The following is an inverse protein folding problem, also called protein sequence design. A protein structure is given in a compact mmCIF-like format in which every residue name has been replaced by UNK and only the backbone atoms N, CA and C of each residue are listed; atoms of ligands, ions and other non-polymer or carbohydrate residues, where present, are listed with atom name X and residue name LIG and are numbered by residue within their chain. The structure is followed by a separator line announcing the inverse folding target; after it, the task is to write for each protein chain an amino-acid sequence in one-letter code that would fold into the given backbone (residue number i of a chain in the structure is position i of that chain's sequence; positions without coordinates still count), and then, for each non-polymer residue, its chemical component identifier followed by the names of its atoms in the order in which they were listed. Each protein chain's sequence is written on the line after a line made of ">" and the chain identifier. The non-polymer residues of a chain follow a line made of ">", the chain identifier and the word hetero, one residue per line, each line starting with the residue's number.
data_IF_167278276532
#
_entry.id   IF_167278276532
#
_cell.length_a   1.000
_cell.length_b   1.000
_cell.length_c   1.000
_cell.angle_alpha   90.00
_cell.angle_beta   90.00
_cell.angle_gamma   90.00
#
_symmetry.space_group_name_H-M   'P 1'
#
loop_
_entity.id
_entity.type
_entity.pdbx_description
1 polymer ?
#
# COMPACT_ATOMS: atom_id res chain seq x y z
N UNK A 1 25.01 -8.93 -7.89
CA UNK A 1 24.36 -9.46 -6.18
C UNK A 1 23.06 -8.06 -6.30
N UNK A 2 22.07 -8.35 -6.51
CA UNK A 2 21.01 -7.54 -6.41
C UNK A 2 19.89 -7.73 -5.62
N UNK A 3 19.80 -8.79 -4.86
CA UNK A 3 18.74 -9.03 -3.77
C UNK A 3 19.86 -8.62 -2.26
N UNK A 4 19.16 -7.65 -1.39
CA UNK A 4 20.16 -7.56 -0.08
C UNK A 4 18.52 -7.41 0.44
N UNK A 5 17.36 -7.89 0.41
CA UNK A 5 16.44 -7.73 1.52
C UNK A 5 16.58 -8.41 2.48
N UNK A 6 16.14 -7.88 3.61
CA UNK A 6 16.47 -8.43 4.77
C UNK A 6 17.67 -9.09 5.85
N UNK A 7 18.40 -8.95 4.73
CA UNK A 7 19.96 -8.91 5.12
C UNK A 7 20.26 -8.16 5.91
N UNK A 8 21.97 -8.48 6.50
CA UNK A 8 22.51 -7.83 7.82
C UNK A 8 22.45 -6.51 7.94
N UNK A 9 21.88 -5.64 8.89
CA UNK A 9 22.11 -4.35 8.68
C UNK A 9 23.12 -3.68 9.12
N UNK A 10 24.56 -3.10 8.63
CA UNK A 10 25.41 -2.62 8.87
C UNK A 10 26.12 -1.89 10.42
N UNK A 11 26.70 -2.14 11.06
CA UNK A 11 26.90 -1.74 12.49
C UNK A 11 26.65 0.00 12.52
N UNK A 12 27.38 0.22 11.68
CA UNK A 12 26.73 2.22 11.76
C UNK A 12 25.70 2.41 11.13
N UNK A 13 25.02 1.90 10.10
CA UNK A 13 23.70 1.84 9.87
C UNK A 13 22.46 1.85 10.74
N UNK A 14 22.82 0.28 11.72
CA UNK A 14 21.94 -0.10 12.67
C UNK A 14 22.48 1.02 14.20
N UNK A 15 23.33 1.67 14.70
CA UNK A 15 23.52 3.04 14.95
C UNK A 15 22.94 4.02 14.93
N UNK A 16 22.93 4.58 13.50
CA UNK A 16 21.99 5.67 12.68
C UNK A 16 20.80 5.14 12.91
N UNK A 17 19.90 4.35 12.45
CA UNK A 17 18.67 3.99 12.48
C UNK A 17 17.70 3.72 14.11
N UNK A 18 19.07 3.52 15.08
CA UNK A 18 18.66 3.18 16.54
C UNK A 18 18.79 5.07 17.14
N UNK A 19 19.75 6.00 16.89
CA UNK A 19 19.46 7.25 17.15
C UNK A 19 18.25 7.63 16.36
N UNK A 20 17.73 7.59 15.40
CA UNK A 20 17.06 8.10 14.77
C UNK A 20 15.26 7.61 15.28
N UNK A 21 15.27 6.04 15.21
CA UNK A 21 13.76 5.98 16.29
C UNK A 21 14.13 6.22 17.53
N UNK A 22 14.84 6.74 18.11
CA UNK A 22 14.71 7.50 19.92
C UNK A 22 14.22 8.52 19.48
N UNK A 23 14.65 9.77 18.38
CA UNK A 23 14.32 11.00 18.56
C UNK A 23 12.91 10.66 17.53
N UNK A 24 12.93 10.29 16.83
CA UNK A 24 11.47 9.80 16.20
C UNK A 24 10.32 9.76 17.43
N UNK A 25 10.84 8.67 18.32
CA UNK A 25 9.99 8.20 19.50
C UNK A 25 9.51 9.55 20.79
N UNK A 26 10.69 10.66 20.44
CA UNK A 26 10.59 11.41 21.62
C UNK A 26 9.96 12.39 21.29
N UNK A 27 9.25 12.48 19.99
CA UNK A 27 8.64 13.81 18.60
C UNK A 27 7.07 12.46 18.69
N UNK A 28 6.63 11.38 19.45
CA UNK A 28 5.50 11.51 18.83
C UNK A 28 5.45 10.34 17.89
N UNK A 29 6.43 10.16 16.99
CA UNK A 29 5.96 9.10 15.52
C UNK A 29 6.77 7.76 16.10
N UNK A 30 5.71 6.91 15.90
CA UNK A 30 5.42 5.53 16.23
C UNK A 30 6.26 4.62 15.47
N UNK A 31 7.57 4.28 15.13
CA UNK A 31 8.08 3.80 14.44
C UNK A 31 8.43 2.01 15.02
N UNK A 32 7.96 1.02 14.15
CA UNK A 32 7.79 -0.31 14.34
C UNK A 32 9.11 -1.39 13.57
N UNK A 33 9.53 -1.14 12.72
CA UNK A 33 9.91 -2.08 11.61
C UNK A 33 11.18 -1.13 11.39
N UNK A 34 12.61 -1.75 11.29
CA UNK A 34 13.50 -1.56 10.45
C UNK A 34 14.04 -2.98 9.18
N UNK A 35 14.70 -2.78 8.28
CA UNK A 35 15.43 -3.75 7.28
C UNK A 35 16.19 -3.21 6.41
N UNK A 36 16.61 -4.31 5.54
CA UNK A 36 17.34 -3.59 4.49
C UNK A 36 16.43 -3.83 3.32
N UNK A 37 16.25 -2.99 2.36
CA UNK A 37 15.70 -3.10 1.06
C UNK A 37 16.62 -3.99 -0.10
N UNK A 38 15.74 -4.41 -1.04
CA UNK A 38 16.38 -5.04 -2.27
C UNK A 38 17.85 -4.58 -2.87
N UNK A 39 18.04 -2.98 -2.80
CA UNK A 39 19.06 -2.59 -3.56
C UNK A 39 20.22 -2.31 -2.18
N UNK A 40 21.60 -2.28 -2.86
CA UNK A 40 22.87 -2.32 -2.08
C UNK A 40 22.46 -0.69 -1.23
N UNK A 41 22.92 -0.33 0.04
CA UNK A 41 22.83 0.17 1.13
C UNK A 41 21.15 1.20 0.73
N UNK A 42 20.10 0.52 0.81
CA UNK A 42 18.78 1.09 0.68
C UNK A 42 18.34 0.01 2.13
N UNK A 43 17.68 1.22 2.52
CA UNK A 43 16.92 0.47 4.38
C UNK A 43 15.90 1.04 4.42
N UNK A 44 14.86 0.45 5.07
CA UNK A 44 13.60 0.85 5.26
C UNK A 44 13.40 1.27 6.42
N UNK A 45 12.73 2.32 7.28
CA UNK A 45 11.93 2.51 7.94
C UNK A 45 10.40 2.80 8.14
N UNK A 46 9.72 1.59 8.35
CA UNK A 46 7.92 1.46 8.71
C UNK A 46 7.80 1.89 10.79
N UNK A 47 6.64 3.11 10.19
CA UNK A 47 6.29 3.77 11.27
C UNK A 47 4.97 2.53 11.39
N UNK A 48 3.74 3.03 12.68
CA UNK A 48 2.96 2.33 12.99
C UNK A 48 1.95 3.20 12.02
N UNK A 49 0.91 2.41 11.45
CA UNK A 49 -0.29 3.26 10.45
C UNK A 49 -0.73 3.82 11.92
N UNK A 50 -0.79 4.63 10.67
CA UNK A 50 -2.33 6.43 12.05
C UNK A 50 -3.07 6.75 10.83
N UNK A 51 -3.44 7.76 11.34
CA UNK A 51 -5.25 8.29 10.68
C UNK A 51 -4.15 9.03 9.44
N UNK A 52 -4.82 9.41 8.51
CA UNK A 52 -4.33 9.62 7.15
C UNK A 52 -3.07 10.62 7.25
N UNK A 53 -4.27 11.83 7.72
CA UNK A 53 -3.05 13.18 7.91
C UNK A 53 -1.95 13.12 8.90
N UNK A 54 -2.17 12.40 10.24
CA UNK A 54 -1.09 12.05 11.04
C UNK A 54 0.01 11.46 10.65
N UNK A 55 -0.15 10.68 9.41
CA UNK A 55 0.94 9.77 9.15
C UNK A 55 1.72 10.29 8.28
N UNK A 56 0.83 11.46 7.42
CA UNK A 56 1.60 12.60 6.42
C UNK A 56 2.35 13.47 7.20
N UNK A 57 2.15 14.00 8.19
CA UNK A 57 2.82 14.77 9.04
C UNK A 57 4.15 14.19 9.58
N UNK A 58 3.48 13.12 10.45
CA UNK A 58 4.99 12.37 11.10
C UNK A 58 5.88 12.04 10.01
N UNK A 59 5.46 11.82 8.63
CA UNK A 59 6.18 11.22 7.76
C UNK A 59 7.27 12.59 7.18
N UNK A 60 6.54 13.76 7.03
CA UNK A 60 7.59 15.02 6.63
C UNK A 60 8.40 15.19 7.94
N UNK A 61 7.90 15.04 9.10
CA UNK A 61 9.03 15.04 10.25
C UNK A 61 9.98 14.15 10.13
N UNK A 62 9.30 12.90 9.64
CA UNK A 62 10.35 11.61 9.96
C UNK A 62 11.79 12.26 9.15
N UNK A 63 11.36 12.72 7.99
CA UNK A 63 12.28 13.14 6.15
C UNK A 63 13.02 14.32 7.00
N UNK A 64 12.44 14.71 7.29
CA UNK A 64 13.81 16.18 8.03
C UNK A 64 14.38 16.14 9.16
N UNK A 65 14.11 14.74 10.28
CA UNK A 65 14.77 14.02 10.87
C UNK A 65 15.99 13.60 10.48
N UNK A 66 15.71 12.60 9.26
CA UNK A 66 16.62 11.67 9.11
C UNK A 66 17.65 12.07 8.09
N UNK A 67 17.60 13.33 8.02
CA UNK A 67 19.27 14.14 7.37
C UNK A 67 19.41 14.72 8.56
N UNK A 68 19.12 15.15 9.27
CA UNK A 68 19.68 15.92 10.50
C UNK A 68 20.63 14.94 11.76
N UNK A 69 20.02 12.98 11.71
CA UNK A 69 20.39 12.45 12.29
C UNK A 69 21.56 11.98 11.82
N UNK A 70 21.59 12.00 10.30
CA UNK A 70 22.27 11.10 9.32
C UNK A 70 23.78 11.93 9.17
N UNK A 71 23.61 13.03 9.22
CA UNK A 71 24.77 13.76 9.66
C UNK A 71 25.58 13.83 10.62
N UNK A 72 24.95 13.89 11.68
CA UNK A 72 25.91 13.17 12.93
C UNK A 72 26.15 11.79 12.49
N UNK A 73 26.40 10.90 12.18
CA UNK A 73 26.17 9.90 12.00
C UNK A 73 27.33 9.75 10.46
N UNK A 74 27.42 10.57 10.13
CA UNK A 74 28.57 10.98 8.85
C UNK A 74 28.18 10.34 7.83
N UNK A 75 26.42 10.30 7.36
CA UNK A 75 26.22 9.94 6.75
C UNK A 75 25.36 10.89 5.63
N UNK A 76 24.76 10.99 4.53
CA UNK A 76 24.23 11.49 3.86
C UNK A 76 23.00 10.70 3.30
N UNK A 77 21.51 11.40 3.54
CA UNK A 77 20.70 10.13 3.08
C UNK A 77 19.66 10.85 1.87
N UNK A 78 19.41 9.75 0.75
CA UNK A 78 18.67 10.09 0.18
C UNK A 78 17.14 9.13 -0.18
N UNK A 79 16.29 10.15 -0.76
CA UNK A 79 14.80 10.00 -0.25
C UNK A 79 14.24 9.19 -1.34
N UNK A 80 15.01 8.87 -2.36
CA UNK A 80 14.85 8.64 -3.30
C UNK A 80 14.79 7.04 -3.42
N UNK A 81 13.59 6.55 -4.08
CA UNK A 81 13.42 5.13 -4.05
C UNK A 81 14.27 4.31 -5.00
N UNK A 82 14.50 5.24 -5.88
CA UNK A 82 15.62 4.20 -6.92
C UNK A 82 16.93 5.54 -7.68
N UNK A 83 17.51 6.08 -6.63
CA UNK A 83 18.63 7.13 -7.29
C UNK A 83 19.50 7.18 -8.24
N UNK A 84 19.86 6.19 -8.66
CA UNK A 84 20.66 5.68 -9.45
C UNK A 84 19.85 4.83 -10.78
N UNK A 85 20.44 5.34 -11.98
CA UNK A 85 20.12 4.36 -13.32
C UNK A 85 21.00 2.96 -13.06
N UNK A 86 21.10 1.84 -13.86
CA UNK A 86 21.30 0.37 -13.67
C UNK A 86 21.80 0.02 -12.28
N UNK A 87 21.26 0.52 -11.72
CA UNK A 87 21.55 -0.11 -10.15
C UNK A 87 19.84 -0.61 -9.36
N UNK A 88 19.34 -1.71 -8.88
CA UNK A 88 18.43 -2.14 -8.13
C UNK A 88 17.60 -0.51 -7.25
N UNK A 89 16.34 -0.80 -7.23
CA UNK A 89 15.60 0.47 -6.21
C UNK A 89 14.79 -0.55 -5.79
N UNK A 90 14.04 0.25 -4.68
CA UNK A 90 12.31 -0.08 -4.14
C UNK A 90 11.42 0.79 -4.44
N UNK A 91 10.16 -0.13 -4.01
CA UNK A 91 8.91 0.95 -4.41
C UNK A 91 8.92 1.67 -3.22
N UNK A 92 8.37 2.64 -2.70
CA UNK A 92 7.64 3.27 -1.99
C UNK A 92 6.30 2.68 -1.87
N UNK A 93 5.58 1.83 -0.60
CA UNK A 93 4.25 1.71 -0.59
C UNK A 93 3.71 1.82 0.31
N UNK A 94 2.37 3.06 -0.08
CA UNK A 94 1.27 3.08 0.89
C UNK A 94 0.40 2.33 0.96
N UNK A 95 0.14 1.29 1.99
CA UNK A 95 -0.74 0.96 3.16
C UNK A 95 -1.72 1.67 3.13
N UNK A 96 -2.96 1.80 2.49
CA UNK A 96 -4.13 1.96 3.32
C UNK A 96 -5.22 1.55 3.56
N UNK A 97 -6.55 2.15 4.40
CA UNK A 97 -7.76 1.33 4.43
C UNK A 97 -8.92 2.27 4.80
N UNK A 98 -9.73 2.43 4.70
CA UNK A 98 -11.12 3.06 4.72
C UNK A 98 -11.90 2.29 5.71
N UNK A 99 -11.96 3.22 7.31
CA UNK A 99 -12.94 3.04 8.24
C UNK A 99 -14.28 3.61 8.68
N UNK A 100 -15.07 4.23 8.85
CA UNK A 100 -15.93 4.58 9.81
C UNK A 100 -15.47 4.76 11.29
N UNK A 101 -15.84 6.09 11.56
CA UNK A 101 -15.61 6.67 12.83
C UNK A 101 -16.00 5.85 14.29
N UNK A 102 -16.96 4.60 13.63
CA UNK A 102 -17.56 3.51 14.72
C UNK A 102 -16.24 2.44 14.90
N UNK A 103 -15.18 2.60 14.16
CA UNK A 103 -14.36 1.58 13.76
C UNK A 103 -14.76 0.39 12.52
N UNK A 104 -15.66 0.54 11.90
CA UNK A 104 -16.06 -0.45 10.71
C UNK A 104 -15.06 -0.40 9.41
N UNK A 105 -14.40 -1.44 9.40
CA UNK A 105 -13.29 -1.34 7.99
C UNK A 105 -14.39 -1.79 7.03
N UNK A 106 -13.67 -0.86 5.92
CA UNK A 106 -14.47 -0.36 4.68
C UNK A 106 -13.99 -1.50 2.95
N UNK A 107 -12.22 -1.43 3.60
CA UNK A 107 -11.92 -2.29 2.66
C UNK A 107 -11.53 -3.45 3.17
N UNK A 108 -12.14 -4.67 4.19
CA UNK A 108 -12.13 -5.47 4.41
C UNK A 108 -13.02 -6.26 4.50
N UNK A 109 -12.99 -7.79 3.75
CA UNK A 109 -14.15 -8.38 3.87
C UNK A 109 -14.69 -9.00 5.15
N UNK A 110 -15.67 -9.33 5.43
CA UNK A 110 -16.75 -9.62 6.38
C UNK A 110 -16.92 -11.29 6.61
N UNK A 111 -17.84 -11.72 7.49
CA UNK A 111 -18.20 -12.80 7.91
C UNK A 111 -19.95 -13.12 6.90
N UNK A 112 -20.69 -11.96 7.43
CA UNK A 112 -21.81 -11.86 6.56
C UNK A 112 -21.49 -11.49 5.05
N UNK A 113 -22.97 -11.60 4.31
CA UNK A 113 -22.90 -11.69 3.43
C UNK A 113 -23.03 -9.70 3.11
N UNK A 114 -23.93 -9.11 4.24
CA UNK A 114 -23.63 -7.89 4.08
C UNK A 114 -22.50 -7.17 4.37
N UNK A 115 -21.41 -7.64 4.74
CA UNK A 115 -20.10 -7.39 4.97
C UNK A 115 -19.36 -7.36 3.60
N UNK A 116 -19.70 -8.51 3.01
CA UNK A 116 -19.55 -8.55 1.68
C UNK A 116 -19.38 -8.36 0.90
N UNK A 117 -20.92 -7.89 0.56
CA UNK A 117 -21.37 -6.94 -0.13
C UNK A 117 -21.07 -5.37 0.16
N UNK A 118 -20.48 -5.00 1.00
CA UNK A 118 -19.93 -4.00 1.59
C UNK A 118 -18.67 -3.32 0.90
N UNK A 119 -17.81 -4.37 1.59
CA UNK A 119 -16.20 -4.58 0.93
C UNK A 119 -16.16 -4.40 -0.71
N UNK A 120 -17.05 -5.42 -1.60
CA UNK A 120 -16.82 -5.33 -2.80
C UNK A 120 -17.57 -4.07 -3.65
N UNK A 121 -18.61 -3.06 -3.01
CA UNK A 121 -18.84 -1.37 -3.42
C UNK A 121 -17.83 -1.30 -3.27
N UNK A 122 -16.95 -0.83 -1.64
CA UNK A 122 -15.81 -0.13 -1.80
C UNK A 122 -14.58 -0.08 -2.81
N UNK A 123 -14.49 -1.85 -3.13
CA UNK A 123 -13.55 -1.72 -4.15
C UNK A 123 -13.74 -1.12 -5.31
N UNK A 124 -15.19 -1.64 -5.53
CA UNK A 124 -15.34 -1.08 -6.98
C UNK A 124 -15.12 0.64 -7.12
N UNK A 125 -15.68 1.05 -5.83
CA UNK A 125 -16.01 2.57 -6.66
C UNK A 125 -13.96 3.35 -6.03
N UNK A 126 -13.15 2.49 -5.51
CA UNK A 126 -11.89 2.95 -5.39
C UNK A 126 -11.44 2.63 -7.03
N UNK A 127 -11.64 1.73 -7.77
CA UNK A 127 -11.21 1.33 -9.03
C UNK A 127 -11.74 2.34 -9.96
N UNK A 128 -13.33 2.80 -9.35
CA UNK A 128 -14.05 3.95 -10.46
C UNK A 128 -12.99 5.14 -10.22
N UNK A 129 -12.79 5.15 -8.79
CA UNK A 129 -11.68 6.79 -8.87
C UNK A 129 -10.49 6.56 -9.42
N UNK A 130 -9.84 5.64 -9.46
CA UNK A 130 -8.61 5.43 -9.87
C UNK A 130 -8.84 5.52 -11.35
N UNK A 131 -10.25 5.40 -12.39
CA UNK A 131 -10.21 5.59 -13.59
C UNK A 131 -10.39 6.60 -14.29
N UNK A 132 -11.18 7.11 -12.90
CA UNK A 132 -11.55 8.75 -13.18
C UNK A 132 -10.06 9.48 -13.57
N UNK A 133 -9.86 9.06 -12.28
CA UNK A 133 -8.71 10.53 -11.90
C UNK A 133 -7.60 9.78 -12.12
N UNK A 134 -6.90 8.68 -12.89
CA UNK A 134 -5.73 8.18 -13.59
C UNK A 134 -4.90 9.35 -14.21
N UNK A 135 -4.91 10.25 -14.49
CA UNK A 135 -4.46 11.46 -15.10
C UNK A 135 -3.71 12.45 -13.65
N UNK A 136 -4.44 13.30 -12.72
CA UNK A 136 -3.87 13.48 -11.76
C UNK A 136 -2.76 11.74 -11.17
N UNK A 137 -3.52 10.96 -10.95
CA UNK A 137 -2.46 9.68 -10.38
C UNK A 137 -0.59 9.95 -11.01
N UNK A 138 -1.36 9.72 -12.26
CA UNK A 138 0.08 9.75 -12.99
C UNK A 138 0.81 10.98 -13.03
N UNK A 139 0.24 12.31 -12.94
CA UNK A 139 0.98 13.75 -12.51
C UNK A 139 1.85 13.29 -11.42
N UNK A 140 1.14 12.63 -10.66
CA UNK A 140 1.91 12.63 -9.03
C UNK A 140 2.97 11.69 -9.47
N UNK A 141 3.41 10.87 -9.79
CA UNK A 141 4.23 9.97 -9.76
C UNK A 141 5.20 10.51 -10.80
N UNK A 142 5.06 11.27 -11.89
CA UNK A 142 5.78 11.68 -13.31
C UNK A 142 6.73 12.39 -12.61
N UNK A 143 7.32 12.52 -11.86
CA UNK A 143 8.71 13.64 -11.60
C UNK A 143 9.84 13.12 -11.89
N UNK A 144 10.90 13.82 -12.14
CA UNK A 144 11.95 13.80 -12.42
C UNK A 144 12.59 12.56 -11.21
N UNK A 145 12.39 12.42 -10.25
CA UNK A 145 12.41 11.60 -9.17
C UNK A 145 12.64 10.16 -9.18
N UNK A 146 11.24 9.96 -10.10
CA UNK A 146 10.88 8.67 -10.23
C UNK A 146 11.47 8.46 -11.44
N UNK A 147 12.20 8.71 -12.32
CA UNK A 147 12.77 8.86 -13.96
C UNK A 147 13.07 7.35 -14.27
N UNK A 148 13.69 6.99 -13.14
CA UNK A 148 15.24 5.72 -13.10
C UNK A 148 13.78 4.40 -11.99
N UNK A 149 12.86 5.11 -12.09
CA UNK A 149 11.80 4.18 -11.06
C UNK A 149 10.75 3.02 -12.02
N UNK A 150 10.03 4.07 -12.69
CA UNK A 150 9.03 3.70 -13.46
C UNK A 150 9.23 2.47 -14.43
N UNK A 151 9.00 1.41 -14.38
CA UNK A 151 8.65 0.07 -15.12
C UNK A 151 10.10 -0.52 -15.39
N UNK A 152 11.06 -0.59 -14.26
CA UNK A 152 12.02 -1.33 -13.50
C UNK A 152 11.76 -1.81 -11.99
N UNK A 153 12.38 -3.34 -12.00
CA UNK A 153 12.10 -4.02 -10.99
C UNK A 153 10.85 -3.94 -10.28
N UNK A 154 11.18 -3.76 -8.91
CA UNK A 154 10.09 -3.91 -8.03
C UNK A 154 9.02 -2.46 -8.24
N UNK A 155 9.66 -1.57 -9.10
CA UNK A 155 8.83 0.17 -9.22
C UNK A 155 7.24 -0.64 -10.48
N UNK A 156 6.26 0.09 -9.82
CA UNK A 156 5.31 -0.83 -10.95
C UNK A 156 5.38 0.07 -12.49
N UNK A 157 5.09 0.09 -13.29
CA UNK A 157 4.83 0.08 -14.86
C UNK A 157 4.45 1.48 -14.81
N UNK A 158 4.53 2.27 -15.97
CA UNK A 158 3.97 3.80 -16.09
C UNK A 158 2.48 3.58 -16.33
N UNK A 159 1.97 2.76 -16.72
CA UNK A 159 0.75 2.72 -17.15
C UNK A 159 -0.11 2.27 -15.42
N UNK A 160 -1.46 3.08 -15.34
CA UNK A 160 -2.41 2.72 -13.65
C UNK A 160 -2.92 1.60 -14.20
N UNK A 161 -2.92 0.16 -13.64
CA UNK A 161 -3.42 -0.37 -13.48
C UNK A 161 -3.70 -1.08 -12.08
N UNK A 162 -4.71 -2.01 -11.89
CA UNK A 162 -4.92 -2.84 -10.66
C UNK A 162 -4.97 -4.38 -10.57
N UNK A 163 -4.53 -4.64 -9.51
CA UNK A 163 -4.79 -6.16 -9.56
C UNK A 163 -5.41 -6.41 -8.39
N UNK A 164 -6.57 -7.61 -8.57
CA UNK A 164 -7.69 -7.57 -7.54
C UNK A 164 -7.01 -9.49 -7.02
N UNK A 165 -6.11 -9.97 -7.50
CA UNK A 165 -6.02 -11.38 -7.19
C UNK A 165 -7.50 -12.16 -7.91
N UNK A 166 -7.27 -13.67 -8.03
CA UNK A 166 -8.05 -14.59 -8.28
C UNK A 166 -9.48 -14.49 -8.22
N UNK A 167 -9.94 -14.43 -6.86
CA UNK A 167 -10.57 -14.67 -5.85
C UNK A 167 -11.57 -13.49 -6.34
N UNK A 168 -11.17 -12.08 -6.42
CA UNK A 168 -12.26 -11.41 -6.62
C UNK A 168 -12.25 -10.48 -7.73
N UNK A 169 -11.75 -11.18 -8.96
CA UNK A 169 -12.19 -10.90 -10.65
C UNK A 169 -12.94 -12.03 -10.38
N UNK A 170 -12.88 -13.54 -9.89
CA UNK A 170 -13.81 -14.42 -10.45
C UNK A 170 -15.48 -13.83 -9.68
N UNK A 171 -15.28 -12.77 -8.35
CA UNK A 171 -16.49 -12.54 -8.26
C UNK A 171 -16.96 -11.63 -8.58
N UNK A 172 -16.36 -10.67 -9.32
CA UNK A 172 -16.89 -9.51 -10.16
C UNK A 172 -17.04 -10.00 -11.37
N UNK A 173 -16.72 -10.61 -11.88
CA UNK A 173 -16.94 -11.40 -13.70
C UNK A 173 -18.56 -12.22 -13.08
N UNK A 174 -18.44 -12.96 -12.10
CA UNK A 174 -20.05 -13.32 -11.47
C UNK A 174 -20.96 -12.46 -11.38
N UNK A 175 -20.42 -11.44 -10.76
CA UNK A 175 -21.62 -10.12 -10.29
C UNK A 175 -22.06 -9.32 -12.09
N UNK A 176 -20.79 -9.43 -12.32
CA UNK A 176 -21.23 -8.71 -13.69
C UNK A 176 -22.41 -9.42 -14.67
N UNK A 177 -22.37 -10.75 -14.97
CA UNK A 177 -23.39 -11.45 -15.90
C UNK A 177 -23.95 -12.05 -15.01
N UNK A 178 -24.73 -11.58 -13.89
CA UNK A 178 -25.78 -11.84 -12.80
C UNK A 178 -26.74 -11.19 -13.72
N UNK A 179 -27.81 -11.82 -13.68
CA UNK A 179 -29.59 -11.02 -14.41
C UNK A 179 -29.65 -9.27 -13.72
N UNK A 180 -30.05 -8.64 -13.39
CA UNK A 180 -30.04 -7.33 -13.37
C UNK A 180 -31.12 -7.24 -12.57
N UNK A 181 -32.66 -7.60 -12.91
CA UNK A 181 -33.66 -8.08 -12.23
C UNK A 181 -33.19 -8.90 -11.17
N UNK A 182 -32.61 -10.05 -10.77
CA UNK A 182 -32.07 -10.77 -9.98
C UNK A 182 -31.34 -9.84 -8.69
N UNK A 183 -30.38 -9.12 -9.12
CA UNK A 183 -29.28 -8.13 -7.96
C UNK A 183 -30.47 -7.53 -7.23
N UNK A 184 -31.47 -6.67 -8.11
CA UNK A 184 -32.43 -5.64 -7.63
C UNK A 184 -34.01 -6.24 -6.78
N UNK A 185 -33.88 -7.33 -7.04
CA UNK A 185 -34.87 -8.52 -6.40
C UNK A 185 -34.02 -8.60 -4.67
N UNK A 186 -33.34 -9.08 -5.03
CA UNK A 186 -32.29 -8.99 -3.31
C UNK A 186 -31.92 -8.03 -2.94
N UNK A 187 -32.05 -7.07 -3.38
CA UNK A 187 -31.61 -5.72 -2.85
C UNK A 187 -32.65 -4.63 -2.09
N UNK A 188 -34.05 -4.93 -2.89
CA UNK A 188 -35.54 -4.73 -2.14
C UNK A 188 -35.86 -5.53 -1.15
N UNK A 189 -35.62 -6.29 -1.05
CA UNK A 189 -36.32 -7.47 0.26
C UNK A 189 -35.69 -6.62 1.56
N UNK A 190 -36.27 -5.95 2.20
CA UNK A 190 -36.26 -5.37 3.81
C UNK A 190 -35.93 -6.61 4.42
N UNK A 191 -35.08 -7.26 5.24
CA UNK A 191 -35.44 -8.43 6.51
C UNK A 191 -35.25 -9.95 6.19
N UNK A 192 -34.37 -9.98 4.84
CA UNK A 192 -33.87 -11.40 4.29
C UNK A 192 -32.21 -11.28 4.40
N UNK A 193 -31.67 -12.44 5.00
CA UNK A 193 -30.69 -13.04 5.00
C UNK A 193 -30.21 -12.88 3.51
N UNK A 194 -29.04 -12.29 2.68
CA UNK A 194 -28.71 -12.27 1.45
C UNK A 194 -28.34 -13.82 1.25
N UNK A 195 -29.03 -14.88 0.90
CA UNK A 195 -28.45 -16.00 0.40
C UNK A 195 -28.11 -15.95 -0.47
N UNK A 196 -27.08 -15.30 -0.79
CA UNK A 196 -26.15 -15.06 -2.35
C UNK A 196 -25.54 -16.71 -1.90
N UNK A 197 -25.83 -17.74 -2.22
CA UNK A 197 -24.94 -19.17 -2.09
C UNK A 197 -23.34 -18.96 -2.55
N UNK A 198 -23.31 -18.07 -3.51
CA UNK A 198 -22.22 -18.00 -4.26
C UNK A 198 -21.04 -16.74 -3.82
N UNK A 199 -21.08 -16.32 -2.65
CA UNK A 199 -19.94 -15.22 -2.30
C UNK A 199 -19.26 -16.05 -1.68
N UNK A 200 -18.08 -17.03 -2.25
CA UNK A 200 -17.57 -17.85 -1.47
C UNK A 200 -16.75 -16.73 -0.01
N UNK A 201 -16.95 -17.60 0.92
CA UNK A 201 -15.42 -17.20 1.84
C UNK A 201 -14.65 -16.66 1.54
N UNK A 202 -13.75 -15.04 1.47
CA UNK A 202 -13.01 -14.47 1.20
C UNK A 202 -11.69 -14.87 1.73
N UNK A 203 -11.10 -15.57 1.73
CA UNK A 203 -9.71 -15.87 2.11
C UNK A 203 -8.75 -14.53 2.05
N UNK A 204 -8.24 -14.22 3.11
CA UNK A 204 -6.63 -13.57 2.69
C UNK A 204 -6.19 -13.99 1.60
N UNK A 205 -5.99 -13.59 0.23
CA UNK A 205 -5.06 -14.50 -0.44
C UNK A 205 -2.95 -13.45 -0.12
N UNK A 206 -2.65 -13.94 -0.17
CA UNK A 206 -0.88 -13.98 -0.27
C UNK A 206 -0.54 -13.40 -1.47
N UNK A 207 -1.28 -12.13 -1.62
CA UNK A 207 -0.76 -11.68 -3.11
C UNK A 207 0.33 -11.29 -3.30
N UNK A 208 1.12 -11.80 -3.88
CA UNK A 208 2.45 -11.58 -4.37
C UNK A 208 3.35 -10.08 -4.26
N UNK A 209 3.66 -10.44 -3.42
CA UNK A 209 4.73 -8.59 -3.08
C UNK A 209 5.16 -7.89 -3.74
N UNK A 210 5.98 -8.83 -5.00
CA UNK A 210 6.16 -8.53 -7.04
C UNK A 210 5.28 -7.79 -7.10
N UNK A 211 4.73 -6.39 -7.43
CA UNK A 211 3.62 -5.82 -7.80
C UNK A 211 3.95 -5.67 -9.52
N UNK A 212 3.09 -6.08 -10.00
CA UNK A 212 3.00 -5.61 -11.13
C UNK A 212 2.07 -4.37 -12.04
N UNK A 213 1.21 -4.08 -10.65
CA UNK A 213 0.36 -3.12 -10.72
C UNK A 213 0.20 -2.22 -9.33
N UNK A 214 0.21 -1.08 -9.73
CA UNK A 214 0.49 0.04 -8.53
C UNK A 214 -0.62 0.43 -7.78
N UNK A 215 -1.55 -0.62 -8.23
CA UNK A 215 -3.00 -0.71 -6.85
C UNK A 215 -3.11 -2.42 -6.77
N UNK A 216 -3.33 -2.69 -5.61
CA UNK A 216 -3.51 -4.10 -5.32
C UNK A 216 -4.11 -3.71 -4.02
N UNK A 217 -5.11 -5.24 -3.94
CA UNK A 217 -5.71 -5.19 -2.73
C UNK A 217 -4.97 -6.63 -1.47
N UNK A 218 -4.81 -6.41 -0.85
CA UNK A 218 -3.41 -7.59 0.32
C UNK A 218 -3.79 -7.48 1.34
#
# INVERSE_FOLDING_TARGET
>A
MDDHYFGTIPERVQAFMKDLEIQALELGIPCKTRHNEVAPNQFELAPIYEECNLAVDHNMLLMSLMKRVAHKHGFRVLLHEKPFAGVNGSGKHNNWSLCTDTGVLLHAAGKTPEDNLRFVVFIVETLMGVYKHNGLLKASIMSATNAHRLGANEAPPAIISSFLGKQLTDLLDHIEKADKEELFALAGKKGMELDIPEIPELMIDNTDRNRTSPFAFT
#
